data_IF_074336439398
#
_entry.id   IF_074336439398
#
_cell.length_a   1.000
_cell.length_b   1.000
_cell.length_c   1.000
_cell.angle_alpha   90.00
_cell.angle_beta   90.00
_cell.angle_gamma   90.00
#
_symmetry.space_group_name_H-M   'P 1'
#
loop_
_entity.id
_entity.type
_entity.pdbx_description
1 polymer ?
#
# COMPACT_ATOMS: atom_id res chain seq x y z
N UNK A 1 11.06 -19.31 4.86
CA UNK A 1 10.44 -18.22 4.14
C UNK A 1 9.84 -17.11 5.08
N UNK A 2 10.08 -15.74 4.62
CA UNK A 2 10.05 -14.43 5.45
C UNK A 2 8.55 -13.91 4.81
N UNK A 3 7.65 -13.68 5.79
CA UNK A 3 6.16 -12.63 5.04
C UNK A 3 6.94 -11.44 4.44
N UNK A 4 6.32 -11.01 3.30
CA UNK A 4 6.76 -10.00 3.01
C UNK A 4 5.14 -8.74 2.75
N UNK A 5 5.45 -7.57 3.11
CA UNK A 5 4.52 -6.51 2.95
C UNK A 5 4.71 -5.59 2.40
N UNK A 6 3.48 -5.26 0.99
CA UNK A 6 4.26 -4.58 0.19
C UNK A 6 3.24 -3.36 0.62
N UNK A 7 3.69 -1.82 0.56
CA UNK A 7 3.12 -0.85 0.76
C UNK A 7 3.35 0.32 0.13
N UNK A 8 1.84 0.81 -0.85
CA UNK A 8 2.31 1.84 -1.90
C UNK A 8 0.58 2.89 -1.54
N UNK A 9 0.73 4.02 -1.53
CA UNK A 9 -0.34 5.04 -1.21
C UNK A 9 -0.30 6.11 -2.12
N UNK A 10 -1.87 6.73 -2.61
CA UNK A 10 -2.08 7.34 -3.39
C UNK A 10 -2.79 9.20 -2.30
N UNK A 11 -2.10 10.19 -3.09
CA UNK A 11 -2.22 10.93 -2.50
C UNK A 11 -1.13 11.54 -1.89
N UNK A 12 -1.41 12.68 -1.11
CA UNK A 12 -0.59 13.78 -0.57
C UNK A 12 -0.81 13.41 0.86
N UNK A 13 0.17 13.03 1.76
CA UNK A 13 -0.17 13.01 2.83
C UNK A 13 -0.16 14.45 3.67
N UNK A 14 -0.01 15.54 3.39
CA UNK A 14 0.07 16.53 3.68
C UNK A 14 -1.76 17.36 3.61
N UNK A 15 -1.81 18.60 4.51
CA UNK A 15 -2.56 19.52 5.11
C UNK A 15 -3.09 20.86 3.92
N UNK A 16 -2.24 21.10 3.09
CA UNK A 16 -1.82 22.33 2.29
C UNK A 16 -3.22 21.79 0.97
N UNK A 17 -4.78 21.74 1.29
CA UNK A 17 -5.66 21.46 -0.06
C UNK A 17 -5.58 22.76 -0.80
N UNK A 18 -5.45 23.88 -0.13
CA UNK A 18 -5.62 25.36 -1.25
C UNK A 18 -4.78 25.46 -1.87
N UNK A 19 -3.27 24.62 -2.07
CA UNK A 19 -2.65 24.16 -2.60
C UNK A 19 -2.00 23.32 -3.10
N UNK A 20 -3.05 22.20 -3.66
CA UNK A 20 -2.95 20.96 -3.99
C UNK A 20 -3.19 19.80 -3.46
N UNK A 21 -2.83 19.47 -2.04
CA UNK A 21 -2.84 18.69 -1.05
C UNK A 21 -4.48 18.21 -1.72
N UNK A 22 -4.29 16.51 -1.70
CA UNK A 22 -5.42 16.07 -2.09
C UNK A 22 -6.45 15.45 -0.63
N UNK A 23 -7.78 15.52 -1.14
CA UNK A 23 -8.26 15.58 0.47
C UNK A 23 -8.84 13.74 0.62
N UNK A 24 -8.39 13.11 -0.07
CA UNK A 24 -8.17 11.63 0.17
C UNK A 24 -6.55 11.01 -0.06
N UNK A 25 -6.23 10.38 1.11
CA UNK A 25 -4.93 9.39 1.13
C UNK A 25 -5.59 8.36 1.12
N UNK A 26 -4.64 7.14 0.05
CA UNK A 26 -5.23 5.84 -0.01
C UNK A 26 -3.31 5.30 0.20
N UNK A 27 -3.60 3.98 1.24
CA UNK A 27 -2.88 3.67 1.73
C UNK A 27 -2.67 1.87 1.30
N UNK A 28 -2.44 1.32 0.53
CA UNK A 28 -2.68 0.24 0.28
C UNK A 28 -1.73 -0.78 0.69
N UNK A 29 -1.60 -2.20 1.55
CA UNK A 29 -1.24 -2.84 1.82
C UNK A 29 -1.35 -4.58 1.43
N UNK A 30 -0.16 -5.06 0.89
CA UNK A 30 -0.33 -6.62 0.43
C UNK A 30 0.70 -7.27 1.09
N UNK A 31 0.00 -8.26 1.65
CA UNK A 31 0.77 -9.13 2.60
C UNK A 31 0.84 -10.79 1.46
N UNK A 32 2.29 -11.23 1.91
CA UNK A 32 2.23 -12.37 1.06
C UNK A 32 3.14 -13.40 1.70
N UNK A 33 3.31 -14.82 1.79
CA UNK A 33 5.01 -15.57 2.15
C UNK A 33 5.47 -14.92 0.83
N UNK A 34 6.85 -15.33 0.98
CA UNK A 34 8.05 -14.54 0.30
C UNK A 34 7.84 -15.11 -1.16
N UNK A 35 7.85 -14.01 -2.31
CA UNK A 35 7.95 -14.69 -3.64
C UNK A 35 6.59 -14.96 -4.47
N UNK A 36 5.39 -14.80 -3.17
CA UNK A 36 4.57 -14.94 -4.05
C UNK A 36 3.52 -14.28 -5.36
N UNK A 37 3.74 -12.81 -5.31
CA UNK A 37 3.40 -12.47 -6.28
C UNK A 37 4.90 -12.07 -7.29
N UNK A 38 3.62 -12.46 -8.70
CA UNK A 38 4.45 -12.80 -10.29
C UNK A 38 3.54 -12.42 -11.26
N UNK A 39 4.22 -10.71 -11.57
CA UNK A 39 3.15 -10.58 -12.90
C UNK A 39 3.63 -10.58 -14.21
N UNK A 40 4.32 -11.93 -14.03
CA UNK A 40 5.32 -12.33 -15.56
C UNK A 40 3.96 -12.83 -16.12
N UNK A 41 3.50 -13.58 -15.63
CA UNK A 41 2.08 -14.38 -16.70
C UNK A 41 1.03 -13.36 -17.20
N UNK A 42 0.90 -12.35 -16.69
CA UNK A 42 -0.21 -10.96 -17.07
C UNK A 42 0.46 -10.36 -17.95
N UNK A 43 1.88 -10.26 -17.83
CA UNK A 43 2.74 -9.24 -19.36
C UNK A 43 2.44 -10.10 -20.19
N UNK A 44 2.63 -11.06 -20.17
CA UNK A 44 2.96 -12.19 -21.40
C UNK A 44 1.92 -12.50 -22.45
N UNK A 45 0.30 -12.26 -21.40
CA UNK A 45 -0.89 -12.24 -21.61
C UNK A 45 -1.36 -11.03 -22.20
N UNK A 46 -0.75 -9.67 -22.10
CA UNK A 46 -1.18 -8.57 -22.20
C UNK A 46 -0.02 -7.95 -23.19
N UNK A 47 1.08 -9.38 -23.96
CA UNK A 47 1.62 -8.79 -24.97
C UNK A 47 2.54 -7.28 -24.49
N UNK A 48 2.74 -7.39 -23.37
CA UNK A 48 3.72 -6.46 -22.48
C UNK A 48 5.54 -7.02 -23.05
N UNK A 49 6.15 -5.41 -22.61
CA UNK A 49 7.72 -6.39 -22.57
C UNK A 49 7.77 -6.67 -20.77
N UNK A 50 8.54 -7.40 -20.95
CA UNK A 50 9.01 -8.47 -19.28
C UNK A 50 9.50 -7.46 -18.13
N UNK A 51 9.70 -6.28 -18.66
CA UNK A 51 10.35 -5.04 -17.60
C UNK A 51 9.14 -3.86 -17.69
N UNK A 52 7.98 -4.22 -18.47
CA UNK A 52 7.04 -3.27 -18.32
C UNK A 52 6.61 -3.31 -16.29
N UNK A 53 6.29 -2.17 -16.17
CA UNK A 53 5.97 -1.48 -15.12
C UNK A 53 4.68 -0.89 -15.07
N UNK A 54 3.30 -1.69 -14.17
CA UNK A 54 2.46 -1.84 -13.85
C UNK A 54 2.13 -0.39 -12.66
N UNK A 55 2.16 0.82 -13.02
CA UNK A 55 2.06 1.96 -12.69
C UNK A 55 0.60 2.67 -12.75
N UNK A 56 -0.37 2.82 -11.52
CA UNK A 56 -1.69 3.23 -11.95
C UNK A 56 -1.55 4.08 -12.87
N UNK A 57 -1.07 4.76 -12.34
CA UNK A 57 -0.80 6.66 -13.35
C UNK A 57 -1.04 6.67 -14.85
N UNK A 58 0.21 5.51 -15.10
CA UNK A 58 0.65 5.47 -16.40
C UNK A 58 -0.09 4.46 -17.31
N UNK A 59 -0.84 3.32 -16.44
CA UNK A 59 -1.22 2.15 -17.18
C UNK A 59 -2.82 2.54 -17.69
N UNK A 60 -3.13 2.40 -18.80
CA UNK A 60 -3.86 2.24 -19.45
C UNK A 60 -5.69 2.20 -18.50
N UNK A 61 -6.47 2.06 -18.66
CA UNK A 61 -7.72 1.95 -18.14
C UNK A 61 -7.54 0.28 -18.88
N UNK A 62 -8.09 0.01 -19.79
CA UNK A 62 -8.25 -1.43 -20.57
C UNK A 62 -6.92 -2.69 -19.49
N UNK A 63 -5.68 -1.97 -19.25
CA UNK A 63 -4.59 -2.70 -18.94
C UNK A 63 -5.18 -2.85 -17.40
N UNK A 64 -5.76 -1.87 -16.10
CA UNK A 64 -5.63 -1.78 -15.28
C UNK A 64 -7.13 -2.64 -14.98
N UNK A 65 -7.86 -2.92 -15.67
CA UNK A 65 -9.00 -3.84 -16.21
C UNK A 65 -8.69 -5.16 -15.42
N UNK A 66 -7.67 -5.55 -17.24
CA UNK A 66 -6.72 -6.84 -16.93
C UNK A 66 -5.93 -7.40 -15.78
N UNK A 67 -5.66 -6.35 -15.29
CA UNK A 67 -4.93 -6.06 -14.21
C UNK A 67 -5.20 -6.54 -12.92
N UNK A 68 -6.73 -6.06 -12.39
CA UNK A 68 -7.76 -5.93 -12.07
C UNK A 68 -7.93 -7.77 -11.94
N UNK A 69 -8.72 -8.06 -13.00
CA UNK A 69 -9.14 -9.58 -13.37
C UNK A 69 -7.85 -10.43 -12.57
N UNK A 70 -7.16 -10.51 -13.14
CA UNK A 70 -5.78 -11.34 -12.45
C UNK A 70 -5.43 -11.58 -11.38
N UNK A 71 -5.04 -10.56 -11.12
CA UNK A 71 -4.94 -10.52 -9.47
C UNK A 71 -5.86 -10.79 -8.49
N UNK A 72 -7.63 -10.62 -8.97
CA UNK A 72 -8.80 -10.89 -8.42
C UNK A 72 -8.40 -12.78 -8.56
N UNK A 73 -8.37 -13.41 -9.47
CA UNK A 73 -7.77 -14.53 -9.19
C UNK A 73 -6.87 -15.33 -9.05
N UNK A 74 -5.59 -14.72 -8.85
CA UNK A 74 -4.87 -15.04 -8.08
C UNK A 74 -4.38 -15.11 -6.67
N UNK A 75 -4.65 -13.48 -6.21
CA UNK A 75 -4.01 -13.24 -4.79
C UNK A 75 -4.79 -13.48 -3.74
N UNK A 76 -4.28 -14.21 -2.74
CA UNK A 76 -5.90 -14.43 -1.75
C UNK A 76 -6.01 -12.93 -1.11
N UNK A 77 -7.18 -12.30 -1.48
CA UNK A 77 -7.83 -10.94 -0.90
C UNK A 77 -7.99 -10.82 0.66
N UNK A 78 -7.35 -11.61 1.66
CA UNK A 78 -7.34 -11.56 2.81
C UNK A 78 -6.20 -11.39 3.30
N UNK A 79 -5.20 -11.21 2.49
CA UNK A 79 -3.85 -10.53 2.83
C UNK A 79 -3.72 -9.38 2.32
N UNK A 80 -4.38 -8.95 1.47
CA UNK A 80 -4.96 -7.28 1.25
C UNK A 80 -5.64 -6.16 1.53
N UNK A 81 -5.36 -5.02 1.71
CA UNK A 81 -5.79 -3.97 2.74
C UNK A 81 -5.74 -3.01 2.53
N UNK A 82 -6.89 -1.98 1.97
CA UNK A 82 -6.62 -0.73 1.51
C UNK A 82 -7.31 0.24 2.52
N UNK A 83 -6.58 0.70 3.20
CA UNK A 83 -6.90 2.09 4.37
C UNK A 83 -7.10 3.56 3.03
N UNK A 84 -8.22 3.65 3.34
CA UNK A 84 -9.07 5.03 2.71
C UNK A 84 -8.85 6.55 3.98
N UNK A 85 -8.47 7.59 4.01
CA UNK A 85 -8.50 8.10 4.69
C UNK A 85 -9.17 9.69 3.99
N UNK A 86 -10.18 10.23 4.70
CA UNK A 86 -10.51 11.73 4.49
C UNK A 86 -10.44 12.13 5.35
N UNK A 87 -9.10 12.91 5.21
CA UNK A 87 -8.29 14.18 5.59
C UNK A 87 -9.02 15.19 6.17
N UNK A 88 -10.21 15.50 5.50
CA UNK A 88 -11.20 16.77 6.23
C UNK A 88 -11.68 16.27 7.95
N UNK A 89 -11.82 14.81 7.76
CA UNK A 89 -12.95 14.76 9.11
C UNK A 89 -11.28 14.16 10.16
N UNK A 90 -10.49 14.33 9.90
CA UNK A 90 -9.04 14.46 10.56
C UNK A 90 -9.35 14.91 12.07
N UNK A 91 -9.02 15.11 13.47
CA UNK A 91 -8.75 15.75 14.26
C UNK A 91 -7.35 16.82 13.78
N UNK A 92 -7.89 17.88 14.56
CA UNK A 92 -6.65 18.84 14.22
C UNK A 92 -5.34 18.55 14.52
N UNK A 93 -5.27 17.76 15.51
CA UNK A 93 -3.72 16.94 15.83
C UNK A 93 -2.71 17.01 14.62
N UNK A 94 -3.23 16.15 13.85
CA UNK A 94 -3.02 15.33 12.68
C UNK A 94 -2.16 16.73 11.73
N UNK A 95 -2.78 18.10 11.71
CA UNK A 95 -2.27 19.26 11.06
C UNK A 95 -1.02 19.56 11.63
N UNK A 96 -0.15 19.69 12.70
CA UNK A 96 0.61 19.68 12.99
C UNK A 96 1.78 18.62 12.91
N UNK A 97 1.58 17.52 12.85
CA UNK A 97 2.51 16.52 12.25
C UNK A 97 3.08 16.59 10.53
N UNK A 98 4.19 16.20 10.48
CA UNK A 98 4.93 16.55 9.29
C UNK A 98 4.16 15.29 8.41
N UNK A 99 4.38 15.26 6.87
CA UNK A 99 3.69 14.23 6.28
C UNK A 99 4.23 12.73 6.29
N UNK A 100 5.43 12.81 6.66
CA UNK A 100 5.88 11.49 6.89
C UNK A 100 5.54 10.99 8.16
N UNK A 101 4.91 11.58 9.27
CA UNK A 101 4.31 11.24 10.33
C UNK A 101 2.87 10.45 10.35
N UNK A 102 2.40 11.56 9.40
CA UNK A 102 1.18 11.23 8.98
C UNK A 102 0.82 9.97 8.11
N UNK A 103 1.75 9.72 7.28
CA UNK A 103 1.93 8.58 6.29
C UNK A 103 2.19 7.27 7.09
N UNK A 104 3.30 7.03 8.13
CA UNK A 104 3.99 6.37 9.06
C UNK A 104 2.82 5.84 9.79
N UNK A 105 1.78 6.95 9.95
CA UNK A 105 0.44 6.21 11.17
C UNK A 105 -0.30 5.85 10.55
N UNK A 106 -0.61 6.06 9.19
CA UNK A 106 -1.84 5.53 8.49
C UNK A 106 -1.18 4.37 7.72
N UNK A 107 -0.13 3.81 7.39
CA UNK A 107 0.78 2.46 7.58
C UNK A 107 0.46 1.68 8.55
N UNK A 108 0.88 2.10 9.98
CA UNK A 108 0.45 1.51 10.95
C UNK A 108 -0.91 0.96 11.13
N UNK A 109 -1.67 1.93 10.53
CA UNK A 109 -3.06 1.52 10.84
C UNK A 109 -3.85 0.48 9.97
N UNK A 110 -3.00 0.31 8.62
CA UNK A 110 -3.01 -0.16 7.68
C UNK A 110 -2.61 -1.75 7.88
N UNK A 111 -1.78 -1.68 8.56
CA UNK A 111 -0.86 -3.28 8.79
C UNK A 111 -1.42 -3.89 9.98
N UNK A 112 -2.04 -3.28 11.19
CA UNK A 112 -2.35 -3.94 12.10
C UNK A 112 -3.48 -4.79 12.16
N UNK A 113 -4.20 -5.05 10.97
CA UNK A 113 -5.02 -5.67 10.36
C UNK A 113 -4.48 -6.84 9.47
N UNK A 114 -3.63 -6.91 9.19
CA UNK A 114 -3.02 -7.96 8.76
C UNK A 114 -3.24 -9.34 9.55
N UNK A 115 -3.05 -10.54 9.51
CA UNK A 115 -2.90 -11.62 9.85
C UNK A 115 -1.93 -11.89 10.63
N UNK A 116 -1.32 -12.26 11.79
CA UNK A 116 -0.32 -12.51 12.89
C UNK A 116 0.86 -13.19 12.13
N UNK A 117 0.36 -14.30 11.38
CA UNK A 117 1.43 -15.26 11.01
C UNK A 117 2.04 -14.34 9.40
N UNK A 118 0.97 -13.24 8.84
CA UNK A 118 1.76 -12.69 8.00
C UNK A 118 2.93 -11.17 8.54
N UNK A 119 2.28 -10.87 10.02
CA UNK A 119 2.89 -9.67 10.35
C UNK A 119 4.26 -9.96 10.84
N UNK A 120 4.23 -11.01 11.51
CA UNK A 120 5.77 -11.91 12.42
C UNK A 120 6.37 -11.91 11.82
N UNK A 121 7.84 -11.44 11.71
CA UNK A 121 9.54 -11.69 11.34
C UNK A 121 8.80 -11.36 9.70
N UNK A 122 8.19 -10.31 9.73
CA UNK A 122 7.82 -9.67 7.95
C UNK A 122 8.82 -8.90 7.84
N UNK A 123 9.15 -8.97 6.61
CA UNK A 123 9.69 -7.63 5.75
C UNK A 123 8.84 -6.65 5.10
N UNK A 124 8.66 -5.38 5.85
CA UNK A 124 7.83 -4.33 5.01
C UNK A 124 8.76 -3.34 4.19
N UNK A 125 8.24 -3.39 2.94
CA UNK A 125 8.67 -2.70 1.22
C UNK A 125 7.86 -2.15 1.46
N UNK A 126 8.15 -0.41 0.80
CA UNK A 126 7.42 0.79 0.58
C UNK A 126 8.27 1.11 -0.88
N UNK A 127 6.91 1.39 -1.68
CA UNK A 127 7.77 2.35 -2.94
C UNK A 127 8.33 3.92 -2.54
N UNK A 128 9.74 3.70 -2.97
CA UNK A 128 11.01 4.94 -2.85
C UNK A 128 12.27 4.71 -2.65
N UNK A 129 12.73 5.80 -2.70
CA UNK A 129 14.15 4.99 -3.27
C UNK A 129 15.08 5.36 -1.96
N UNK A 130 16.25 4.68 -2.00
CA UNK A 130 16.61 3.87 -0.53
C UNK A 130 17.28 5.40 -0.10
N UNK A 131 17.45 6.74 -0.63
CA UNK A 131 18.07 7.86 0.08
C UNK A 131 17.47 8.48 1.33
N UNK A 132 15.60 7.66 1.02
CA UNK A 132 14.61 8.03 1.75
C UNK A 132 14.62 7.46 3.29
N UNK A 133 16.22 7.78 4.04
CA UNK A 133 16.53 7.33 5.47
C UNK A 133 15.72 7.88 6.66
N UNK A 134 14.78 8.83 6.31
CA UNK A 134 14.25 9.87 7.08
C UNK A 134 12.49 9.31 7.55
N UNK A 135 11.96 9.08 6.62
CA UNK A 135 10.93 8.10 6.19
C UNK A 135 11.27 6.60 6.93
N UNK A 136 12.23 5.94 6.54
CA UNK A 136 12.24 5.05 7.34
C UNK A 136 12.39 4.75 8.87
N UNK A 137 13.02 5.84 9.09
CA UNK A 137 13.26 5.60 10.66
C UNK A 137 11.82 6.12 11.41
N UNK A 138 11.21 7.18 10.81
CA UNK A 138 10.26 7.32 11.33
C UNK A 138 9.00 5.97 11.58
N UNK A 139 9.17 5.77 10.12
CA UNK A 139 7.96 4.16 10.24
C UNK A 139 8.56 2.92 11.06
N UNK A 140 9.59 3.27 11.16
CA UNK A 140 10.36 2.30 12.18
C UNK A 140 9.80 2.79 13.61
N UNK A 141 10.10 4.04 14.22
CA UNK A 141 9.71 4.66 15.19
C UNK A 141 8.38 4.52 15.56
N UNK A 142 7.25 4.94 14.68
CA UNK A 142 6.02 4.52 14.79
C UNK A 142 5.58 3.72 15.37
N UNK A 143 6.12 2.24 13.70
CA UNK A 143 5.37 1.05 13.76
C UNK A 143 5.85 0.24 15.79
N UNK A 144 6.94 0.79 16.11
CA UNK A 144 7.90 0.31 17.44
C UNK A 144 6.65 1.05 18.25
N UNK A 145 6.05 2.31 18.81
CA UNK A 145 5.63 2.98 19.45
C UNK A 145 4.26 2.56 19.35
N UNK A 146 3.54 2.08 18.12
CA UNK A 146 1.97 1.75 18.21
C UNK A 146 1.92 0.20 18.15
N UNK A 147 2.40 -0.18 18.16
CA UNK A 147 2.33 -2.09 17.65
C UNK A 147 3.14 -2.78 18.42
N UNK A 148 4.56 -2.62 19.62
CA UNK A 148 4.76 -3.50 20.18
C UNK A 148 4.07 -3.24 21.85
N UNK A 149 4.52 -4.29 22.49
CA UNK A 149 5.06 -5.57 22.19
C UNK A 149 4.74 -6.68 21.05
N UNK A 150 3.38 -6.42 20.56
CA UNK A 150 2.73 -7.09 19.64
C UNK A 150 3.63 -7.70 18.33
N UNK A 151 4.02 -6.53 17.61
CA UNK A 151 4.43 -6.85 16.57
C UNK A 151 5.79 -6.75 16.67
N UNK A 152 6.82 -7.80 15.98
CA UNK A 152 8.15 -7.31 15.24
C UNK A 152 8.53 -7.98 14.17
N UNK A 153 8.79 -6.50 13.25
CA UNK A 153 8.68 -6.67 11.98
C UNK A 153 10.87 -6.91 11.58
N UNK A 154 11.12 -7.67 10.37
CA UNK A 154 12.21 -8.24 10.68
C UNK A 154 13.07 -7.13 9.80
N UNK A 155 12.72 -6.41 9.01
CA UNK A 155 13.27 -5.11 7.84
C UNK A 155 12.30 -4.49 7.85
N UNK A 156 12.24 -2.89 7.95
CA UNK A 156 11.56 -2.00 6.49
C UNK A 156 12.75 -1.36 5.79
N UNK A 157 12.22 -1.58 4.47
CA UNK A 157 12.95 -1.11 3.43
C UNK A 157 12.60 -0.50 2.32
N UNK A 158 12.66 0.95 1.45
CA UNK A 158 12.98 1.46 0.38
C UNK A 158 13.29 0.29 -0.89
N UNK A 159 12.07 0.67 -1.97
CA UNK A 159 12.65 -0.41 -2.97
C UNK A 159 11.86 0.12 -4.27
N UNK A 160 12.49 0.61 -5.39
CA UNK A 160 11.62 0.98 -6.48
C UNK A 160 10.60 -0.07 -6.97
N UNK A 161 9.24 0.72 -7.35
CA UNK A 161 8.08 -0.16 -7.57
C UNK A 161 8.46 -0.97 -8.92
N UNK A 162 8.92 0.03 -10.11
CA UNK A 162 9.60 -0.56 -11.38
C UNK A 162 10.41 -1.79 -11.08
N UNK A 163 10.81 -2.29 -10.20
CA UNK A 163 11.68 -3.72 -10.08
C UNK A 163 11.02 -4.62 -8.40
N UNK A 164 9.84 -4.62 -8.78
CA UNK A 164 8.84 -5.19 -7.89
C UNK A 164 7.70 -5.26 -7.83
N UNK A 165 6.58 -6.32 -8.47
CA UNK A 165 5.31 -6.96 -8.35
C UNK A 165 4.79 -6.53 -7.43
N UNK A 166 4.94 -6.90 -6.23
CA UNK A 166 4.44 -6.71 -4.62
C UNK A 166 3.80 -5.19 -4.79
N UNK A 167 5.27 -4.30 -4.67
CA UNK A 167 4.60 -2.62 -4.73
C UNK A 167 3.66 -2.48 -6.29
N UNK A 168 3.97 -2.49 -7.51
CA UNK A 168 3.05 -2.33 -8.12
C UNK A 168 1.46 -3.03 -7.82
N UNK A 169 1.94 -4.20 -7.14
CA UNK A 169 0.06 -4.37 -6.86
C UNK A 169 -0.21 -3.71 -5.81
N UNK A 170 0.73 -3.25 -4.68
CA UNK A 170 0.01 -2.32 -3.74
C UNK A 170 -0.46 -0.70 -4.78
N UNK A 171 0.40 0.02 -5.66
CA UNK A 171 0.00 1.04 -6.42
C UNK A 171 -1.27 0.81 -7.46
N UNK A 172 -1.38 -0.29 -7.73
CA UNK A 172 -2.51 -0.69 -8.96
C UNK A 172 -3.59 -0.58 -8.04
N UNK A 173 -3.76 -1.30 -6.68
CA UNK A 173 -4.49 -1.44 -5.37
C UNK A 173 -5.20 0.11 -4.95
N UNK A 174 -4.33 1.12 -4.68
CA UNK A 174 -4.79 1.99 -3.86
C UNK A 174 -5.28 2.77 -5.84
N UNK A 175 -4.97 2.69 -6.35
CA UNK A 175 -5.45 3.85 -7.67
C UNK A 175 -6.82 3.25 -7.89
N UNK A 176 -7.16 1.48 -8.21
CA UNK A 176 -8.13 1.35 -8.34
C UNK A 176 -9.24 1.95 -7.59
N UNK A 177 -9.11 1.57 -5.78
CA UNK A 177 -9.56 1.59 -4.71
C UNK A 177 -10.37 3.22 -4.85
N UNK A 178 -9.19 4.35 -5.18
CA UNK A 178 -9.57 5.85 -5.25
C UNK A 178 -10.54 6.03 -6.34
N UNK A 179 -10.48 4.94 -7.14
CA UNK A 179 -11.51 5.54 -8.70
C UNK A 179 -12.74 4.61 -8.96
N UNK A 180 -12.88 3.33 -7.94
CA UNK A 180 -13.65 2.79 -8.07
C UNK A 180 -14.47 2.72 -6.53
N UNK A 181 -15.28 3.47 -6.19
CA UNK A 181 -16.42 3.41 -5.01
C UNK A 181 -16.82 2.09 -4.59
N UNK A 182 -16.68 0.93 -5.44
CA UNK A 182 -18.30 0.16 -5.53
C UNK A 182 -17.43 -1.32 -4.95
N UNK A 183 -15.82 -1.09 -4.81
CA UNK A 183 -15.20 -2.04 -5.41
C UNK A 183 -15.17 -3.72 -3.74
N UNK A 184 -16.19 -3.05 -3.02
CA UNK A 184 -16.19 -3.46 -1.71
C UNK A 184 -17.77 -4.82 -1.85
N UNK A 185 -17.76 -4.96 -2.46
CA UNK A 185 -19.32 -6.53 -2.40
C UNK A 185 -19.11 -7.62 -3.44
N UNK A 186 -17.92 -7.39 -4.33
CA UNK A 186 -17.51 -9.05 -4.83
C UNK A 186 -16.18 -9.25 -4.47
N UNK A 187 -15.54 -8.72 -4.16
CA UNK A 187 -13.93 -9.47 -3.92
C UNK A 187 -13.27 -8.91 -2.00
N UNK A 188 -12.43 -10.18 -1.83
CA UNK A 188 -12.34 -9.97 -0.53
C UNK A 188 -11.44 -8.81 0.20
N UNK A 189 -11.06 -8.07 -0.94
CA UNK A 189 -10.61 -6.68 -0.65
C UNK A 189 -10.90 -5.90 0.59
N UNK A 190 -10.31 -5.91 1.84
CA UNK A 190 -10.22 -5.51 3.16
C UNK A 190 -10.36 -3.88 2.82
N UNK A 191 -11.72 -2.82 2.52
CA UNK A 191 -11.30 -1.24 2.55
C UNK A 191 -11.50 -0.62 3.82
N UNK A 192 -10.63 -0.27 4.44
CA UNK A 192 -11.06 0.36 5.73
C UNK A 192 -11.00 1.90 5.74
N UNK A 193 -12.09 2.51 5.96
CA UNK A 193 -12.15 3.95 5.99
C UNK A 193 -11.97 4.41 7.42
N UNK A 194 -11.34 5.59 7.31
CA UNK A 194 -10.54 6.65 8.55
C UNK A 194 -11.04 8.13 8.12
N UNK A 195 -11.52 8.61 9.38
CA UNK A 195 -12.23 8.49 10.71
C UNK A 195 -13.26 7.60 10.34
N UNK A 196 -13.51 6.72 11.16
CA UNK A 196 -14.84 5.74 11.33
C UNK A 196 -15.57 6.31 11.55
#
# INVERSE_FOLDING_TARGET
MNPHIYIDWSGDPGFRFRRGSSDLLLVAAVSTEENEIDLSSLREELALPADYEFHFAKTSAAIRKKFQQFVFSKLDFSRAIVLRVDKRLLPQEYRKMSGEQILAEFIVHCIKDIPDNLLQNAILLYDGKREQKSFRNVLRKTISDMLKPAVYLRDVKAMPASQNDGLQTADMLAGLVRTQSQMTSRVKLKIVRYPR
#
